data_IF_634111154256
#
_entry.id   IF_634111154256
#
_cell.length_a   1.000
_cell.length_b   1.000
_cell.length_c   1.000
_cell.angle_alpha   90.00
_cell.angle_beta   90.00
_cell.angle_gamma   90.00
#
_symmetry.space_group_name_H-M   'P 1'
#
loop_
_entity.id
_entity.type
_entity.pdbx_description
1 polymer ?
#
# COMPACT_ATOMS: atom_id res chain seq x y z
N UNK A 1 8.48 13.63 -21.13
CA UNK A 1 7.70 12.34 -21.38
C UNK A 1 7.14 12.77 -20.37
N UNK A 2 5.75 12.21 -20.23
CA UNK A 2 4.97 12.41 -18.68
C UNK A 2 4.80 11.05 -18.79
N UNK A 3 5.42 10.36 -17.79
CA UNK A 3 5.03 8.90 -17.80
C UNK A 3 3.57 9.10 -16.39
N UNK A 4 2.30 8.77 -17.93
CA UNK A 4 1.77 7.86 -17.20
C UNK A 4 1.91 7.13 -16.45
N UNK A 5 1.51 7.58 -15.23
CA UNK A 5 1.47 6.69 -14.11
C UNK A 5 0.16 5.70 -14.04
N UNK A 6 0.37 4.72 -14.49
CA UNK A 6 -0.66 3.33 -14.30
C UNK A 6 -2.08 3.89 -13.39
N UNK A 7 -2.78 4.52 -14.06
CA UNK A 7 -4.21 4.52 -13.22
C UNK A 7 -4.50 3.63 -12.07
N UNK A 8 -4.47 3.65 -11.37
CA UNK A 8 -4.70 2.35 -10.26
C UNK A 8 -6.28 2.59 -9.75
N UNK A 9 -6.47 2.55 -10.86
CA UNK A 9 -8.20 2.26 -10.87
C UNK A 9 -9.54 1.39 -9.83
N UNK A 10 -8.63 0.67 -9.84
CA UNK A 10 -9.11 -0.68 -9.14
C UNK A 10 -8.54 -0.33 -7.47
N UNK A 11 -7.75 0.54 -7.31
CA UNK A 11 -6.82 0.64 -5.67
C UNK A 11 -7.76 1.23 -5.24
N UNK A 12 -8.44 0.78 -4.07
CA UNK A 12 -9.52 1.75 -3.24
C UNK A 12 -8.66 2.53 -2.67
N UNK A 13 -8.90 3.54 -2.41
CA UNK A 13 -8.78 5.41 -1.44
C UNK A 13 -8.77 4.84 -0.40
N UNK A 14 -7.90 5.94 0.82
CA UNK A 14 -7.62 6.09 2.26
C UNK A 14 -9.16 6.87 2.53
N UNK A 15 -9.32 7.77 1.74
CA UNK A 15 -11.25 8.01 1.45
C UNK A 15 -12.21 6.83 1.84
N UNK A 16 -12.18 5.71 1.14
CA UNK A 16 -13.26 4.88 0.86
C UNK A 16 -13.24 4.00 1.72
N UNK A 17 -12.06 3.57 2.44
CA UNK A 17 -12.24 2.96 3.69
C UNK A 17 -12.20 3.70 4.95
N UNK A 18 -13.15 3.99 5.59
CA UNK A 18 -13.37 4.09 7.13
C UNK A 18 -12.66 4.20 8.27
N UNK A 19 -11.86 2.94 8.53
CA UNK A 19 -11.17 2.50 9.58
C UNK A 19 -10.37 2.82 10.27
N UNK A 20 -10.27 3.13 11.56
CA UNK A 20 -9.64 3.89 12.53
C UNK A 20 -7.84 3.79 12.47
N UNK A 21 -7.60 2.39 12.23
CA UNK A 21 -6.39 2.28 12.38
C UNK A 21 -6.40 1.11 10.89
N UNK A 22 -5.20 2.04 10.02
CA UNK A 22 -4.56 0.98 8.74
C UNK A 22 -3.70 -0.28 8.83
N UNK A 23 -3.68 -1.22 8.97
CA UNK A 23 -2.61 -2.20 9.22
C UNK A 23 -2.05 -2.54 8.04
N UNK A 24 -0.34 -2.58 7.82
CA UNK A 24 0.07 -3.38 6.74
C UNK A 24 0.63 -3.84 7.29
N UNK A 25 0.54 -5.39 6.87
CA UNK A 25 1.35 -6.49 6.98
C UNK A 25 2.04 -6.65 5.79
N UNK A 26 3.27 -7.34 5.79
CA UNK A 26 4.19 -7.86 4.59
C UNK A 26 4.62 -9.30 4.65
N UNK A 27 3.97 -10.36 4.46
CA UNK A 27 4.59 -12.00 5.11
C UNK A 27 6.00 -11.93 4.51
N UNK A 28 6.48 -11.50 3.65
CA UNK A 28 7.98 -11.98 3.32
C UNK A 28 8.99 -10.93 4.16
N UNK A 29 8.86 -10.06 5.01
CA UNK A 29 10.08 -8.83 5.70
C UNK A 29 9.06 -9.47 7.43
N UNK A 30 7.76 -10.31 7.69
CA UNK A 30 7.18 -10.50 8.96
C UNK A 30 6.74 -8.27 9.07
N UNK A 31 7.09 -8.21 8.44
CA UNK A 31 6.97 -6.72 8.98
C UNK A 31 5.01 -6.24 9.53
N UNK A 32 4.97 -6.10 10.20
CA UNK A 32 3.92 -5.49 10.89
C UNK A 32 3.61 -4.01 11.28
N UNK A 33 3.20 -3.24 10.55
CA UNK A 33 3.16 -1.51 10.83
C UNK A 33 1.59 -0.82 10.61
N UNK A 34 1.24 -0.75 11.69
CA UNK A 34 -0.38 -0.36 12.43
C UNK A 34 0.15 1.14 12.12
N UNK A 35 -0.98 2.18 11.62
CA UNK A 35 -1.19 3.18 11.22
C UNK A 35 -2.59 3.86 11.52
N UNK A 36 -2.42 4.75 12.25
CA UNK A 36 -3.53 5.69 12.65
C UNK A 36 -4.35 5.94 11.06
N UNK A 37 -5.20 6.36 10.80
CA UNK A 37 -6.03 6.52 9.05
C UNK A 37 -5.58 8.20 8.93
N UNK A 38 -6.38 8.67 10.67
CA UNK A 38 -5.75 10.03 10.74
C UNK A 38 -4.49 10.76 10.69
N UNK A 39 -3.22 9.97 10.65
CA UNK A 39 -2.02 10.47 10.53
C UNK A 39 -1.63 10.13 9.03
N UNK A 40 -2.05 9.14 8.80
CA UNK A 40 -2.18 8.57 6.99
C UNK A 40 -2.64 10.06 5.76
N UNK A 41 -3.83 10.62 6.73
CA UNK A 41 -4.18 11.69 6.10
C UNK A 41 -3.64 12.59 6.18
N UNK A 42 -2.82 13.34 7.17
CA UNK A 42 -2.26 13.76 7.75
C UNK A 42 -0.87 14.17 6.65
N UNK A 43 -0.24 12.79 6.51
CA UNK A 43 1.18 12.44 5.95
C UNK A 43 0.50 12.85 4.12
N UNK A 44 0.03 11.85 3.71
CA UNK A 44 -0.43 11.63 2.29
C UNK A 44 -1.51 12.10 1.63
N UNK A 45 -2.51 12.58 2.39
CA UNK A 45 -3.77 13.16 1.91
C UNK A 45 -4.90 12.27 2.33
N UNK A 46 -6.11 12.21 2.12
CA UNK A 46 -7.28 11.78 2.08
C UNK A 46 -7.51 10.96 0.83
N UNK A 47 -6.79 11.39 -0.40
CA UNK A 47 -6.68 11.42 -1.67
C UNK A 47 -6.24 10.18 -2.21
N UNK A 48 -5.08 9.57 -0.88
CA UNK A 48 -3.96 8.56 -1.55
C UNK A 48 -5.03 7.45 -2.23
N UNK A 49 -4.32 6.66 -2.56
CA UNK A 49 -4.50 5.33 -3.01
C UNK A 49 -3.81 4.12 -1.81
N UNK A 50 -3.99 2.97 -1.72
CA UNK A 50 -3.59 2.36 -0.60
C UNK A 50 -1.98 1.88 -1.43
N UNK A 51 -2.07 1.56 -2.51
CA UNK A 51 -0.88 1.29 -3.39
C UNK A 51 0.05 2.12 -3.63
N UNK A 52 -0.34 3.82 -3.41
CA UNK A 52 0.80 4.72 -2.96
C UNK A 52 1.19 4.46 -1.37
N UNK A 53 0.57 4.32 -0.61
CA UNK A 53 0.64 4.23 1.14
C UNK A 53 1.52 3.11 0.78
N UNK A 54 1.50 1.75 0.39
CA UNK A 54 2.17 0.54 0.34
C UNK A 54 3.73 1.03 -0.26
N UNK A 55 3.64 1.76 -1.31
CA UNK A 55 5.19 1.92 -2.01
C UNK A 55 5.73 2.96 -0.88
N UNK A 56 5.50 3.86 -0.21
CA UNK A 56 5.96 5.01 0.36
C UNK A 56 6.13 4.18 2.04
N UNK A 57 5.43 3.54 2.44
CA UNK A 57 5.46 2.76 4.17
C UNK A 57 6.54 1.87 4.14
N UNK A 58 6.67 1.35 2.62
CA UNK A 58 7.29 0.10 2.35
C UNK A 58 8.95 0.31 1.87
N UNK A 59 9.17 1.25 1.71
CA UNK A 59 10.54 2.25 1.92
C UNK A 59 11.63 1.57 3.32
N UNK A 60 11.89 0.28 2.89
CA UNK A 60 12.43 -0.15 4.20
C UNK A 60 12.59 -1.78 3.83
N UNK A 61 11.78 -2.03 3.27
CA UNK A 61 11.88 -3.69 2.96
C UNK A 61 12.74 -3.80 2.10
N UNK A 62 13.75 -4.37 1.99
CA UNK A 62 15.09 -4.73 1.19
C UNK A 62 14.42 -5.42 -0.17
N UNK A 63 13.18 -6.18 -0.29
CA UNK A 63 12.29 -6.61 -1.28
C UNK A 63 11.53 -5.92 -2.28
N UNK A 64 11.15 -4.32 -1.66
CA UNK A 64 10.49 -3.54 -2.42
C UNK A 64 10.96 -2.61 -3.63
N UNK A 65 12.16 -2.71 -3.99
CA UNK A 65 13.50 -2.10 -4.70
C UNK A 65 14.10 -3.03 -5.62
N UNK A 66 14.01 -4.13 -5.48
CA UNK A 66 14.80 -5.11 -6.42
C UNK A 66 14.53 -5.41 -7.78
N UNK A 67 15.90 -5.33 -8.33
CA UNK A 67 16.05 -5.53 -10.01
C UNK A 67 14.71 -6.44 -10.66
N UNK A 68 14.59 -7.66 -9.57
CA UNK A 68 13.13 -8.27 -10.28
C UNK A 68 12.03 -7.71 -9.84
N UNK A 69 11.88 -6.81 -9.75
CA UNK A 69 10.24 -6.10 -9.33
C UNK A 69 10.09 -5.84 -7.93
N UNK A 70 8.53 -5.12 -7.80
CA UNK A 70 8.28 -5.37 -5.99
C UNK A 70 7.64 -6.52 -5.86
N UNK A 71 8.21 -7.08 -5.24
CA UNK A 71 8.31 -8.95 -4.19
C UNK A 71 8.16 -8.56 -2.98
N UNK A 72 7.47 -7.44 -2.43
CA UNK A 72 6.86 -6.97 -1.19
C UNK A 72 5.36 -7.39 -1.50
N UNK A 73 5.18 -8.36 -0.93
CA UNK A 73 3.84 -8.97 -0.69
C UNK A 73 3.54 -8.25 0.81
N UNK A 74 3.44 -6.52 1.21
CA UNK A 74 2.64 -6.26 2.16
C UNK A 74 1.35 -5.81 1.64
N UNK A 75 0.25 -6.44 2.12
CA UNK A 75 -0.95 -6.29 2.06
C UNK A 75 -1.62 -5.43 3.67
N UNK A 76 -3.03 -4.77 3.38
CA UNK A 76 -3.42 -4.30 4.26
C UNK A 76 -4.83 -4.82 4.33
N UNK A 77 -4.87 -5.48 5.48
CA UNK A 77 -6.19 -6.64 5.76
C UNK A 77 -7.60 -5.90 5.96
N UNK A 78 -7.68 -4.78 6.21
CA UNK A 78 -8.53 -3.95 6.04
C UNK A 78 -9.21 -3.79 4.05
N UNK A 79 -8.24 -4.04 3.63
CA UNK A 79 -8.82 -4.15 2.32
C UNK A 79 -9.19 -5.48 1.42
N UNK A 80 -9.68 -6.29 2.23
CA UNK A 80 -9.63 -8.16 2.23
C UNK A 80 -8.24 -8.40 1.11
N UNK A 81 -8.28 -9.52 1.34
CA UNK A 81 -6.75 -9.83 0.68
C UNK A 81 -6.60 -9.89 -0.75
N UNK A 82 -6.45 -8.84 -1.10
CA UNK A 82 -6.75 -8.24 -2.53
C UNK A 82 -5.39 -8.51 -3.83
N UNK A 83 -4.27 -9.88 -3.60
CA UNK A 83 -3.10 -9.85 -4.19
C UNK A 83 -3.17 -11.05 -4.96
N UNK A 84 -3.70 -10.79 -6.46
CA UNK A 84 -3.39 -11.23 -7.96
C UNK A 84 -3.71 -12.66 -7.81
N UNK A 85 -4.32 -12.88 -8.28
CA UNK A 85 -4.76 -13.94 -9.56
C UNK A 85 -4.02 -13.64 -10.76
N UNK A 86 -2.98 -14.04 -11.35
CA UNK A 86 -2.29 -13.84 -12.53
C UNK A 86 -2.78 -14.68 -13.25
N UNK A 87 -2.86 -14.28 -14.44
CA UNK A 87 -3.22 -15.14 -15.58
C UNK A 87 -2.23 -14.06 -16.86
#
# INVERSE_FOLDING_TARGET
MRRTRPEDDGVPKLKEHKVPVIELICRFCDRHCAHERRLLVKVFGASVSFAEIRRRMAMGCERMQTSKGDKCGAHFPCLGNGVADGN
#
